data_IF_460058068728
#
_entry.id   IF_460058068728
#
_cell.length_a   1.000
_cell.length_b   1.000
_cell.length_c   1.000
_cell.angle_alpha   90.00
_cell.angle_beta   90.00
_cell.angle_gamma   90.00
#
_symmetry.space_group_name_H-M   'P 1'
#
loop_
_entity.id
_entity.type
_entity.pdbx_description
1 polymer ?
#
# COMPACT_ATOMS: atom_id res chain seq x y z
N UNK A 1 21.03 -24.73 -16.73
CA UNK A 1 20.82 -22.84 -16.85
C UNK A 1 19.65 -22.60 -16.06
N UNK A 2 19.77 -21.60 -14.75
CA UNK A 2 18.85 -21.59 -14.21
C UNK A 2 19.65 -20.01 -13.62
N UNK A 3 19.53 -19.04 -14.60
CA UNK A 3 20.35 -17.70 -13.67
C UNK A 3 19.40 -16.23 -14.56
N UNK A 4 18.26 -16.44 -14.76
CA UNK A 4 17.36 -15.44 -15.39
C UNK A 4 16.11 -15.00 -14.14
N UNK A 5 15.95 -15.59 -13.45
CA UNK A 5 14.94 -14.74 -12.28
C UNK A 5 15.77 -14.03 -11.12
N UNK A 6 16.60 -15.10 -10.42
CA UNK A 6 17.15 -13.99 -9.26
C UNK A 6 17.48 -12.18 -9.72
N UNK A 7 18.47 -12.00 -10.68
CA UNK A 7 18.78 -10.89 -11.10
C UNK A 7 17.96 -10.09 -11.00
N UNK A 8 16.33 -10.06 -11.61
CA UNK A 8 15.37 -9.39 -12.09
C UNK A 8 15.02 -8.93 -10.46
N UNK A 9 14.54 -9.73 -9.98
CA UNK A 9 14.04 -9.66 -8.38
C UNK A 9 15.02 -8.91 -7.56
N UNK A 10 16.43 -8.70 -7.46
CA UNK A 10 17.19 -7.91 -6.91
C UNK A 10 17.18 -6.50 -7.41
N UNK A 11 17.12 -6.32 -8.63
CA UNK A 11 16.76 -4.70 -9.45
C UNK A 11 15.94 -4.20 -8.89
N UNK A 12 14.47 -5.18 -9.05
CA UNK A 12 13.49 -4.12 -8.47
C UNK A 12 13.15 -3.79 -6.75
N UNK A 13 13.95 -5.10 -6.30
CA UNK A 13 14.03 -4.68 -4.67
C UNK A 13 15.13 -3.73 -4.62
N UNK A 14 16.16 -3.10 -5.11
CA UNK A 14 17.10 -1.92 -5.03
C UNK A 14 16.14 -0.56 -5.38
N UNK A 15 15.05 -0.69 -6.90
CA UNK A 15 14.27 0.47 -6.63
C UNK A 15 12.99 0.62 -5.56
N UNK A 16 12.40 -0.31 -5.50
CA UNK A 16 11.44 -0.46 -3.73
C UNK A 16 12.09 0.47 -2.53
N UNK A 17 13.47 0.23 -2.52
CA UNK A 17 14.51 0.84 -1.20
C UNK A 17 14.68 1.89 -1.53
N UNK A 18 15.08 2.37 -2.58
CA UNK A 18 15.53 3.79 -3.23
C UNK A 18 13.87 4.94 -2.54
N UNK A 19 12.65 4.50 -3.75
CA UNK A 19 11.55 4.59 -3.34
C UNK A 19 11.62 4.93 -2.12
N UNK A 20 11.43 4.17 -1.24
CA UNK A 20 10.72 4.13 0.49
C UNK A 20 11.90 5.20 1.43
N UNK A 21 12.78 5.63 0.61
CA UNK A 21 14.12 6.77 1.50
C UNK A 21 13.72 7.81 0.56
N UNK A 22 13.21 8.05 -0.71
CA UNK A 22 13.09 8.92 -1.52
C UNK A 22 12.38 10.30 -0.94
N UNK A 23 12.01 11.39 -1.08
CA UNK A 23 11.08 12.48 -0.51
C UNK A 23 9.71 12.60 -1.54
N UNK A 24 8.94 12.18 -1.08
CA UNK A 24 7.44 12.08 -2.09
C UNK A 24 7.64 13.22 -2.92
N UNK A 25 8.13 14.33 -2.81
CA UNK A 25 8.07 15.84 -3.47
C UNK A 25 8.93 15.48 -5.31
N UNK A 26 9.72 14.18 -4.87
CA UNK A 26 10.12 13.88 -6.34
C UNK A 26 9.63 13.06 -6.99
N UNK A 27 8.76 12.00 -6.85
CA UNK A 27 7.70 10.96 -7.57
C UNK A 27 6.44 11.94 -7.97
N UNK A 28 6.66 12.20 -9.30
CA UNK A 28 5.16 13.13 -9.74
C UNK A 28 4.83 11.83 -10.39
N UNK A 29 3.59 11.58 -10.72
CA UNK A 29 2.48 10.59 -11.27
C UNK A 29 1.75 11.80 -12.60
N UNK A 30 2.51 11.57 -13.66
CA UNK A 30 1.48 12.27 -15.01
C UNK A 30 1.16 11.74 -15.76
N UNK A 31 -0.12 11.45 -16.25
CA UNK A 31 -0.98 10.71 -16.54
C UNK A 31 -0.80 11.37 -18.19
N UNK A 32 0.24 12.12 -18.71
CA UNK A 32 0.86 12.40 -19.95
C UNK A 32 1.78 11.33 -20.60
N UNK A 33 1.28 10.29 -21.73
CA UNK A 33 1.04 9.93 -23.01
C UNK A 33 0.33 8.65 -23.08
N UNK A 34 -0.76 8.98 -22.80
CA UNK A 34 -1.47 7.79 -23.39
C UNK A 34 -1.78 8.61 -25.16
N UNK A 35 -0.94 7.96 -26.25
CA UNK A 35 -1.11 8.52 -27.45
C UNK A 35 -2.15 7.78 -27.99
N UNK A 36 -3.10 8.57 -28.33
CA UNK A 36 -4.46 7.65 -29.07
C UNK A 36 -4.09 7.55 -30.57
N UNK A 37 -3.68 6.22 -30.42
CA UNK A 37 -3.34 5.76 -31.86
C UNK A 37 -4.55 5.34 -32.33
N UNK A 38 -5.21 5.83 -33.84
CA UNK A 38 -6.05 5.04 -34.55
C UNK A 38 -6.07 3.53 -34.73
N UNK A 39 -7.13 2.88 -34.29
CA UNK A 39 -8.24 2.10 -35.10
C UNK A 39 -7.47 0.95 -35.60
N UNK A 40 -6.76 0.00 -34.91
CA UNK A 40 -7.27 -1.71 -35.32
C UNK A 40 -7.32 -2.59 -33.89
N UNK A 41 -7.59 -3.68 -34.20
CA UNK A 41 -8.67 -4.53 -33.46
C UNK A 41 -7.23 -5.51 -32.70
N UNK A 42 -7.24 -5.35 -31.57
CA UNK A 42 -6.04 -6.84 -30.94
C UNK A 42 -4.58 -6.64 -30.97
N UNK A 43 -4.27 -4.57 -30.44
CA UNK A 43 -3.17 -4.69 -30.02
C UNK A 43 -3.03 -4.04 -28.56
N UNK A 44 -2.68 -4.46 -27.59
CA UNK A 44 -2.64 -4.21 -26.07
C UNK A 44 -2.00 -2.49 -26.12
N UNK A 45 -3.05 -2.14 -25.38
CA UNK A 45 -2.06 -0.25 -25.49
C UNK A 45 -1.35 -0.62 -23.87
N UNK A 46 -0.38 -0.51 -24.78
CA UNK A 46 0.94 -0.26 -23.89
C UNK A 46 1.08 1.09 -22.72
N UNK A 47 -0.08 1.32 -22.27
CA UNK A 47 0.92 2.68 -21.50
C UNK A 47 2.51 2.27 -20.28
N UNK A 48 3.05 2.80 -21.30
CA UNK A 48 4.35 3.83 -20.59
C UNK A 48 4.45 4.59 -19.87
N UNK A 49 4.16 4.02 -18.16
CA UNK A 49 4.30 5.11 -17.30
C UNK A 49 5.98 5.39 -16.87
N UNK A 50 6.09 6.86 -16.85
CA UNK A 50 7.43 7.15 -16.54
C UNK A 50 7.75 8.00 -16.00
N UNK A 51 8.02 7.51 -14.38
CA UNK A 51 8.37 7.73 -13.44
C UNK A 51 9.97 9.09 -13.37
N UNK A 52 9.13 10.11 -13.19
CA UNK A 52 10.78 11.28 -13.46
C UNK A 52 10.96 11.67 -11.87
N UNK A 53 11.86 11.45 -11.55
CA UNK A 53 12.69 11.78 -10.09
C UNK A 53 13.71 13.22 -10.34
N UNK A 54 13.18 14.27 -9.63
CA UNK A 54 14.05 15.21 -9.90
C UNK A 54 14.37 15.52 -8.33
N UNK A 55 15.95 15.99 -8.34
CA UNK A 55 16.94 15.81 -6.96
C UNK A 55 17.92 14.99 -6.71
N UNK A 56 18.66 16.14 -6.24
CA UNK A 56 20.05 15.55 -5.97
C UNK A 56 20.55 14.30 -5.09
N UNK A 57 19.23 13.48 -4.38
CA UNK A 57 19.39 12.31 -3.56
C UNK A 57 18.78 11.09 -4.01
N UNK A 58 18.27 11.32 -5.37
CA UNK A 58 17.97 9.79 -6.10
C UNK A 58 18.12 9.92 -7.54
N UNK A 59 19.20 9.13 -7.76
CA UNK A 59 19.97 9.33 -9.29
C UNK A 59 19.27 8.33 -10.35
N UNK A 60 18.46 7.47 -9.72
CA UNK A 60 18.14 6.45 -11.32
C UNK A 60 16.21 7.02 -11.49
N UNK A 61 16.10 7.09 -12.90
CA UNK A 61 14.73 6.83 -13.60
C UNK A 61 14.25 5.67 -13.17
N UNK A 62 13.50 4.81 -12.98
CA UNK A 62 12.40 4.51 -12.18
C UNK A 62 11.50 3.84 -13.50
N UNK A 63 12.23 2.88 -14.16
CA UNK A 63 11.21 2.01 -15.58
C UNK A 63 11.08 0.45 -14.90
N UNK A 64 9.29 0.98 -14.55
CA UNK A 64 8.56 -0.55 -14.32
C UNK A 64 8.40 -1.03 -15.59
N UNK A 65 7.62 -2.37 -15.47
CA UNK A 65 6.63 -2.48 -16.99
C UNK A 65 5.54 -2.98 -15.76
N UNK A 66 3.98 -2.62 -16.27
CA UNK A 66 3.14 -3.48 -15.58
C UNK A 66 2.54 -4.25 -16.66
N UNK A 67 2.29 -5.01 -15.88
CA UNK A 67 1.98 -6.10 -16.12
C UNK A 67 0.72 -6.33 -15.77
N UNK A 68 -0.73 -5.67 -16.53
CA UNK A 68 -1.74 -5.82 -16.39
C UNK A 68 -2.16 -7.23 -16.79
N UNK A 69 -2.36 -7.69 -15.77
CA UNK A 69 -2.75 -9.00 -15.61
C UNK A 69 -4.15 -9.22 -15.90
N UNK A 70 -4.29 -9.47 -17.22
CA UNK A 70 -5.69 -9.96 -17.76
C UNK A 70 -6.67 -8.28 -17.40
N UNK A 71 -6.90 -7.72 -18.51
CA UNK A 71 -8.01 -6.74 -18.03
C UNK A 71 -9.52 -7.49 -17.60
N UNK A 72 -9.67 -7.59 -16.14
CA UNK A 72 -10.81 -7.93 -15.59
C UNK A 72 -11.85 -7.26 -16.53
N UNK A 73 -13.17 -8.39 -16.66
CA UNK A 73 -14.26 -7.63 -17.35
C UNK A 73 -15.17 -7.41 -16.51
N UNK A 74 -14.53 -5.99 -15.90
CA UNK A 74 -16.11 -5.53 -15.25
C UNK A 74 -16.79 -4.66 -15.95
N UNK A 75 -18.57 -5.09 -15.55
CA UNK A 75 -19.06 -4.16 -16.07
C UNK A 75 -19.08 -2.49 -16.04
N UNK A 76 -19.40 -1.96 -16.96
CA UNK A 76 -19.05 -0.65 -16.69
C UNK A 76 -17.80 0.12 -17.45
N UNK A 77 -17.42 1.31 -17.49
CA UNK A 77 -16.18 1.90 -18.07
C UNK A 77 -15.75 2.67 -16.62
N UNK A 78 -14.31 2.96 -16.92
CA UNK A 78 -13.83 3.67 -15.98
C UNK A 78 -13.96 4.91 -16.19
N UNK A 79 -14.10 6.10 -15.03
CA UNK A 79 -13.72 5.68 -13.43
C UNK A 79 -14.85 4.76 -13.29
N UNK A 80 -14.62 3.62 -12.47
CA UNK A 80 -15.45 2.79 -11.60
C UNK A 80 -15.82 3.75 -10.35
N UNK A 81 -16.89 3.14 -9.53
CA UNK A 81 -17.66 3.43 -8.08
C UNK A 81 -17.84 2.67 -7.55
N UNK A 82 -17.72 2.44 -5.67
CA UNK A 82 -18.05 1.74 -5.02
C UNK A 82 -19.33 1.11 -5.05
N UNK A 83 -20.35 1.65 -5.60
CA UNK A 83 -21.19 0.68 -6.92
C UNK A 83 -21.42 -0.25 -7.98
N UNK A 84 -19.99 0.21 -8.50
CA UNK A 84 -19.38 -0.46 -9.34
C UNK A 84 -18.84 -2.21 -8.64
N UNK A 85 -17.85 -1.78 -7.91
CA UNK A 85 -16.88 -2.42 -7.45
C UNK A 85 -17.68 -3.18 -6.15
N UNK A 86 -19.05 -3.06 -5.88
CA UNK A 86 -19.68 -4.47 -4.96
C UNK A 86 -19.96 -5.14 -5.74
N UNK A 87 -20.30 -5.27 -7.26
CA UNK A 87 -20.91 -6.10 -8.18
C UNK A 87 -19.70 -6.86 -8.91
N UNK A 88 -18.58 -7.21 -8.34
CA UNK A 88 -16.93 -7.77 -8.41
C UNK A 88 -17.34 -9.20 -8.26
N UNK A 89 -16.94 -9.70 -8.91
CA UNK A 89 -16.54 -11.34 -8.23
C UNK A 89 -15.74 -11.13 -7.12
N UNK A 90 -16.60 -11.58 -6.15
CA UNK A 90 -15.90 -11.99 -4.56
C UNK A 90 -14.38 -13.13 -4.22
N UNK A 91 -14.24 -13.62 -5.33
CA UNK A 91 -13.60 -14.55 -6.03
C UNK A 91 -11.73 -14.39 -6.13
N UNK A 92 -11.93 -13.14 -6.67
CA UNK A 92 -10.60 -12.14 -7.08
C UNK A 92 -10.82 -11.20 -5.69
N UNK A 93 -9.95 -10.48 -5.61
CA UNK A 93 -9.45 -9.82 -4.35
C UNK A 93 -9.02 -8.25 -5.49
N UNK A 94 -9.54 -7.03 -5.08
CA UNK A 94 -9.64 -5.91 -5.60
C UNK A 94 -9.26 -4.69 -4.71
N UNK A 95 -8.72 -3.99 -4.81
CA UNK A 95 -8.69 -2.36 -4.63
C UNK A 95 -9.51 -1.55 -5.80
N UNK A 96 -9.82 -0.28 -5.35
CA UNK A 96 -10.36 0.43 -6.17
C UNK A 96 -9.73 1.96 -5.74
N UNK A 97 -8.74 2.32 -6.68
CA UNK A 97 -8.41 3.87 -6.12
C UNK A 97 -8.36 4.87 -7.14
N UNK A 98 -8.81 5.82 -6.87
CA UNK A 98 -9.08 6.99 -8.19
C UNK A 98 -9.74 6.33 -9.43
N UNK A 99 -10.86 5.54 -9.09
CA UNK A 99 -11.48 4.90 -10.05
C UNK A 99 -10.79 3.81 -10.76
N UNK A 100 -9.58 3.14 -10.37
CA UNK A 100 -9.06 1.88 -10.90
C UNK A 100 -9.11 1.13 -10.66
N UNK A 101 -9.17 -0.35 -11.05
CA UNK A 101 -9.16 -1.57 -10.24
C UNK A 101 -7.65 -1.79 -10.24
N UNK A 102 -7.10 -2.59 -9.25
CA UNK A 102 -5.54 -3.02 -8.76
C UNK A 102 -6.01 -4.17 -8.45
N UNK A 103 -5.87 -5.57 -8.78
CA UNK A 103 -5.76 -7.04 -8.23
C UNK A 103 -4.74 -6.73 -7.18
N UNK A 104 -5.27 -7.84 -5.94
CA UNK A 104 -3.92 -8.18 -5.20
C UNK A 104 -3.82 -9.37 -5.21
N UNK A 105 -2.76 -9.64 -4.73
CA UNK A 105 -2.15 -11.20 -4.40
C UNK A 105 -2.31 -12.00 -3.50
N UNK A 106 -2.83 -13.07 -3.33
CA UNK A 106 -2.90 -13.75 -1.78
C UNK A 106 -1.37 -13.42 -1.14
N UNK A 107 -1.74 -13.04 0.28
CA UNK A 107 -0.72 -13.09 0.91
C UNK A 107 0.17 -14.57 1.07
N UNK A 108 1.56 -14.49 1.47
CA UNK A 108 2.60 -15.41 1.90
C UNK A 108 2.37 -15.58 3.23
N UNK A 109 2.31 -17.03 4.01
CA UNK A 109 2.60 -17.31 5.31
C UNK A 109 3.45 -16.26 6.39
N UNK A 110 4.53 -16.21 5.83
CA UNK A 110 5.57 -15.25 6.31
C UNK A 110 4.55 -13.65 6.76
N UNK A 111 3.84 -13.17 5.21
CA UNK A 111 3.36 -12.20 6.03
C UNK A 111 1.67 -12.07 6.62
N UNK A 112 1.32 -13.14 6.91
CA UNK A 112 0.08 -13.34 7.79
C UNK A 112 0.43 -13.64 9.23
N UNK A 113 2.11 -14.32 9.43
CA UNK A 113 2.36 -14.23 10.85
C UNK A 113 2.45 -12.56 11.14
N UNK A 114 3.80 -12.16 10.62
CA UNK A 114 4.09 -10.88 10.98
C UNK A 114 2.47 -9.80 10.79
N UNK A 115 1.40 -9.61 10.15
CA UNK A 115 0.13 -9.21 10.30
C UNK A 115 -0.58 -9.65 11.44
N UNK A 116 -0.44 -10.89 12.23
CA UNK A 116 -1.13 -11.57 13.60
C UNK A 116 -0.41 -10.95 14.63
N UNK A 117 0.99 -11.22 14.55
CA UNK A 117 1.87 -10.30 15.54
C UNK A 117 1.50 -8.80 16.14
N UNK A 118 1.49 -7.80 14.62
CA UNK A 118 0.95 -6.33 14.90
C UNK A 118 0.06 -6.41 15.70
N UNK A 119 -1.05 -7.25 14.83
CA UNK A 119 -2.51 -6.96 14.89
C UNK A 119 -2.64 -7.41 16.44
N UNK A 120 -1.84 -8.87 17.10
CA UNK A 120 -2.06 -8.94 18.14
C UNK A 120 -1.52 -7.34 19.76
N UNK A 121 0.07 -7.41 19.33
CA UNK A 121 0.28 -6.14 19.59
C UNK A 121 -0.59 -4.62 19.78
N UNK A 122 -1.42 -4.78 18.95
CA UNK A 122 -2.22 -3.18 18.37
C UNK A 122 -3.54 -3.47 19.74
N UNK A 123 -4.21 -4.65 19.12
CA UNK A 123 -5.69 -5.40 19.87
C UNK A 123 -5.22 -5.27 21.88
N UNK A 124 -4.66 -5.74 21.89
CA UNK A 124 -4.32 -5.78 23.28
C UNK A 124 -3.81 -4.48 23.86
N UNK A 125 -3.22 -3.32 23.21
CA UNK A 125 -2.78 -2.68 23.71
C UNK A 125 -4.00 -1.15 24.05
N UNK A 126 -4.65 -1.41 22.71
CA UNK A 126 -5.86 -0.10 22.34
C UNK A 126 -7.09 -0.99 23.18
N UNK A 127 -7.41 -2.20 23.71
CA UNK A 127 -8.53 -2.67 24.18
C UNK A 127 -9.21 -1.81 25.29
N UNK A 128 -10.25 -1.53 25.38
CA UNK A 128 -11.28 -0.59 26.45
C UNK A 128 -11.05 0.72 26.32
N UNK A 129 -10.38 0.97 25.14
CA UNK A 129 -9.93 2.78 24.53
C UNK A 129 -10.57 3.02 23.48
N UNK A 130 -10.50 4.13 23.00
CA UNK A 130 -11.37 5.14 21.62
C UNK A 130 -11.09 4.24 20.47
N UNK A 131 -9.80 3.42 20.50
CA UNK A 131 -9.32 3.13 19.51
C UNK A 131 -9.86 1.83 18.95
N UNK A 132 -9.90 1.59 18.09
CA UNK A 132 -10.55 -0.11 17.42
C UNK A 132 -8.89 -0.82 15.86
N UNK A 133 -8.28 -1.65 16.36
CA UNK A 133 -7.40 -2.07 15.38
C UNK A 133 -8.50 -3.08 14.26
N UNK A 134 -8.17 -2.67 12.68
CA UNK A 134 -8.60 -3.77 11.94
C UNK A 134 -7.86 -4.34 10.81
N UNK A 135 -8.08 -5.14 10.18
CA UNK A 135 -7.30 -6.30 9.31
C UNK A 135 -7.58 -6.65 8.04
N UNK A 136 -6.80 -6.53 7.32
CA UNK A 136 -7.53 -6.98 5.72
C UNK A 136 -7.79 -8.75 6.12
N UNK A 137 -9.36 -9.26 5.10
CA UNK A 137 -9.92 -8.68 3.87
C UNK A 137 -10.48 -7.63 4.76
N UNK A 138 -10.56 -6.86 4.52
CA UNK A 138 -11.54 -5.44 5.02
C UNK A 138 -11.88 -3.86 4.32
N UNK A 139 -13.13 -3.40 3.53
CA UNK A 139 -13.08 -2.32 2.94
C UNK A 139 -13.05 -1.38 3.85
N UNK A 140 -11.89 -0.54 3.48
CA UNK A 140 -11.73 1.02 4.13
C UNK A 140 -12.64 2.00 2.86
N UNK A 141 -13.41 2.65 2.84
CA UNK A 141 -13.60 4.19 2.17
C UNK A 141 -13.46 5.79 3.35
N UNK A 142 -12.99 6.36 2.67
CA UNK A 142 -13.46 7.67 3.51
C UNK A 142 -14.18 8.95 3.23
N UNK A 143 -15.43 8.42 2.56
CA UNK A 143 -16.61 8.85 2.45
C UNK A 143 -17.61 7.82 2.31
N UNK A 144 -18.56 8.42 3.25
CA UNK A 144 -20.49 7.11 3.09
C UNK A 144 -20.76 7.63 1.83
N UNK A 145 -20.16 7.40 0.61
CA UNK A 145 -21.14 7.51 -0.55
C UNK A 145 -20.78 6.44 -1.48
N UNK A 146 -21.77 5.82 -2.18
CA UNK A 146 -21.73 4.70 -3.56
C UNK A 146 -21.09 5.40 -4.62
N UNK A 147 -21.18 6.26 -4.85
CA UNK A 147 -20.10 6.99 -5.82
C UNK A 147 -18.54 7.15 -5.18
N UNK A 148 -18.03 6.92 -4.61
CA UNK A 148 -16.57 7.42 -4.14
C UNK A 148 -16.12 6.06 -4.82
N UNK A 149 -14.88 7.09 -5.45
CA UNK A 149 -14.08 5.93 -6.01
C UNK A 149 -12.66 5.49 -5.75
N UNK A 150 -12.99 5.08 -4.33
CA UNK A 150 -11.50 4.47 -3.66
C UNK A 150 -11.86 3.52 -2.57
N UNK A 151 -11.66 2.25 -2.99
CA UNK A 151 -11.76 1.65 -1.63
C UNK A 151 -10.46 0.65 -1.13
N UNK A 152 -9.66 0.83 -0.95
CA UNK A 152 -8.68 -0.27 -0.27
C UNK A 152 -9.19 -0.89 1.31
N UNK A 153 -7.47 -2.08 0.93
CA UNK A 153 -7.73 -2.89 2.50
C UNK A 153 -6.73 -3.03 2.94
N UNK A 154 -6.44 -2.39 3.55
CA UNK A 154 -4.75 -2.10 3.95
C UNK A 154 -4.88 -3.47 5.00
N UNK A 155 -3.44 -3.84 5.24
CA UNK A 155 -3.12 -5.00 5.54
C UNK A 155 -3.29 -4.73 7.48
N UNK A 156 -3.15 -3.26 8.24
CA UNK A 156 -3.62 -3.13 9.41
C UNK A 156 -3.91 -1.61 9.22
N UNK A 157 -5.10 -1.36 9.64
CA UNK A 157 -5.49 -0.12 10.16
C UNK A 157 -6.18 0.24 11.48
N UNK A 158 -5.76 1.48 12.19
CA UNK A 158 -6.48 1.85 13.33
C UNK A 158 -7.65 3.20 13.50
N UNK A 159 -8.82 3.00 13.34
CA UNK A 159 -10.03 4.05 13.54
C UNK A 159 -9.89 4.20 15.30
N UNK A 160 -10.01 5.41 15.62
CA UNK A 160 -10.28 6.12 16.60
C UNK A 160 -11.70 7.05 16.55
N UNK A 161 -12.36 6.87 17.97
CA UNK A 161 -13.41 7.55 17.61
C UNK A 161 -14.97 7.36 17.45
N UNK A 162 -15.67 7.87 16.61
CA UNK A 162 -16.69 7.29 15.41
C UNK A 162 -16.48 7.48 14.46
N UNK A 163 -16.81 6.39 13.34
CA UNK A 163 -16.95 6.42 12.22
C UNK A 163 -17.94 5.76 11.96
N UNK A 164 -18.32 5.84 10.66
CA UNK A 164 -18.89 4.74 9.67
C UNK A 164 -18.84 3.12 10.25
N UNK A 165 -19.65 2.18 10.26
CA UNK A 165 -19.29 0.82 10.24
C UNK A 165 -20.74 0.21 9.51
N UNK A 166 -20.51 0.07 8.48
CA UNK A 166 -21.41 -1.04 7.84
C UNK A 166 -21.16 -2.03 6.88
N UNK A 167 -21.41 -2.03 5.71
CA UNK A 167 -20.85 -3.35 5.07
C UNK A 167 -18.96 -2.97 4.97
N UNK A 168 -18.50 -1.98 5.36
CA UNK A 168 -17.39 -1.54 5.09
C UNK A 168 -17.11 -0.44 6.41
N UNK A 169 -15.84 -0.03 6.74
CA UNK A 169 -15.37 1.07 6.96
C UNK A 169 -15.26 2.44 6.92
N UNK A 170 -15.87 3.35 7.08
CA UNK A 170 -15.82 4.81 6.81
C UNK A 170 -15.32 5.64 7.55
N UNK A 171 -14.34 6.30 7.21
CA UNK A 171 -12.87 7.08 7.35
C UNK A 171 -11.80 7.23 7.63
N UNK A 172 -11.37 8.27 8.36
CA UNK A 172 -9.43 8.32 7.74
C UNK A 172 -9.27 7.61 8.75
N UNK A 173 -8.48 6.68 8.97
CA UNK A 173 -8.01 6.05 10.18
C UNK A 173 -6.38 6.97 10.71
N UNK A 174 -5.57 6.71 11.97
CA UNK A 174 -4.89 7.44 12.33
C UNK A 174 -3.27 6.87 12.00
N UNK A 175 -3.25 5.37 11.64
CA UNK A 175 -2.32 4.56 11.41
C UNK A 175 -2.62 3.62 10.51
N UNK A 176 -2.00 3.30 9.30
CA UNK A 176 -2.19 2.37 8.28
C UNK A 176 -1.02 1.44 7.90
N UNK A 177 -0.74 0.46 7.91
CA UNK A 177 0.29 -0.22 7.82
C UNK A 177 0.09 -1.32 7.15
N UNK A 178 0.71 -1.53 6.11
CA UNK A 178 1.05 -2.12 4.96
C UNK A 178 2.24 -3.25 4.93
N UNK A 179 2.32 -4.88 4.49
CA UNK A 179 3.46 -5.53 4.65
C UNK A 179 3.53 -5.53 3.15
N UNK A 180 4.75 -5.72 2.75
CA UNK A 180 5.42 -5.96 1.44
C UNK A 180 5.01 -7.01 1.23
N UNK A 181 4.34 -7.51 0.01
CA UNK A 181 4.39 -9.09 -0.44
C UNK A 181 5.56 -9.09 -2.19
N UNK A 182 6.05 -9.99 -2.33
CA UNK A 182 7.60 -10.00 -3.10
C UNK A 182 6.74 -9.27 -4.91
N UNK A 183 5.34 -9.38 -5.02
CA UNK A 183 4.56 -9.40 -6.26
C UNK A 183 4.45 -8.03 -6.66
N UNK A 184 4.76 -6.89 -6.36
CA UNK A 184 3.81 -5.56 -6.45
C UNK A 184 4.51 -4.46 -5.78
N UNK A 185 5.03 -4.43 -5.12
CA UNK A 185 5.52 -3.43 -4.48
C UNK A 185 6.48 -1.90 -4.60
N UNK A 186 6.54 -2.01 -5.15
CA UNK A 186 7.07 -0.55 -5.90
C UNK A 186 5.89 0.50 -6.39
N UNK A 187 5.30 0.12 -7.51
CA UNK A 187 4.07 0.55 -7.74
C UNK A 187 2.89 0.83 -6.62
N UNK A 188 2.78 0.01 -5.72
CA UNK A 188 1.50 -0.18 -5.01
C UNK A 188 1.78 0.67 -3.85
N UNK A 189 2.90 0.92 -3.56
CA UNK A 189 3.94 1.57 -2.66
C UNK A 189 3.23 3.39 -2.79
N UNK A 190 3.67 3.79 -3.82
CA UNK A 190 3.46 5.30 -4.56
C UNK A 190 2.16 6.16 -4.68
N UNK A 191 1.31 4.45 -5.07
CA UNK A 191 -0.26 4.61 -5.24
C UNK A 191 -1.02 5.05 -3.95
N UNK A 192 -0.47 3.73 -3.07
CA UNK A 192 -1.05 4.14 -1.58
C UNK A 192 -0.49 5.31 -0.74
N UNK A 193 0.97 5.51 -0.66
CA UNK A 193 1.39 6.73 -0.02
C UNK A 193 0.91 8.02 -0.62
N UNK A 194 0.69 8.31 -2.21
CA UNK A 194 -0.09 9.62 -2.45
C UNK A 194 -1.58 9.50 -2.16
N UNK A 195 -2.13 8.20 -1.68
CA UNK A 195 -3.56 8.39 -1.08
C UNK A 195 -3.87 9.20 0.06
N UNK A 196 -3.30 7.71 1.15
CA UNK A 196 -2.75 8.39 1.97
C UNK A 196 -2.89 9.73 2.70
N UNK A 197 -1.38 9.76 2.32
CA UNK A 197 -1.03 11.35 2.24
C UNK A 197 -2.15 12.66 2.00
N UNK A 198 -2.94 12.30 0.84
CA UNK A 198 -3.96 12.96 0.57
C UNK A 198 -5.65 12.81 1.59
N UNK A 199 -5.85 11.86 1.48
CA UNK A 199 -6.93 11.49 3.18
C UNK A 199 -6.54 11.89 4.56
N UNK A 200 -5.11 12.35 4.64
CA UNK A 200 -4.97 12.97 5.76
C UNK A 200 -4.63 11.87 7.30
N UNK A 201 -4.06 10.36 6.35
CA UNK A 201 -3.37 9.61 7.18
C UNK A 201 -2.31 10.33 8.19
N UNK A 202 -2.45 10.01 9.86
CA UNK A 202 -1.66 11.01 10.61
C UNK A 202 -0.17 10.04 10.46
N UNK A 203 -0.06 8.95 10.19
CA UNK A 203 0.81 7.36 10.48
C UNK A 203 1.09 6.67 9.29
N UNK A 204 1.90 6.39 8.62
CA UNK A 204 1.97 5.14 7.73
C UNK A 204 2.89 4.41 7.54
N UNK A 205 3.08 3.02 7.93
CA UNK A 205 4.13 1.82 8.37
C UNK A 205 3.85 1.00 7.06
N UNK A 206 5.49 0.85 6.41
CA UNK A 206 5.45 -0.21 5.36
C UNK A 206 6.45 -1.52 6.53
N UNK A 207 6.19 -2.25 6.26
CA UNK A 207 6.76 -3.84 6.89
C UNK A 207 7.32 -3.98 5.28
N UNK A 208 8.80 -4.59 5.78
CA UNK A 208 9.59 -5.37 4.52
C UNK A 208 9.67 -6.63 4.94
N UNK A 209 9.75 -7.70 5.19
CA UNK A 209 9.69 -8.94 5.29
C UNK A 209 11.25 -9.15 4.83
N UNK A 210 11.52 -9.03 3.75
CA UNK A 210 12.69 -9.44 3.23
C UNK A 210 14.02 -8.61 4.11
N UNK A 211 13.70 -7.56 4.27
CA UNK A 211 15.15 -7.28 5.09
C UNK A 211 14.57 -6.97 6.41
N UNK A 212 13.39 -7.22 7.33
CA UNK A 212 13.46 -7.49 8.39
C UNK A 212 13.14 -6.20 9.03
N UNK A 213 12.91 -4.80 8.16
CA UNK A 213 12.78 -3.82 8.27
C UNK A 213 11.36 -3.06 8.10
N UNK A 214 11.08 -1.49 8.95
CA UNK A 214 9.63 -1.00 8.91
C UNK A 214 9.80 0.19 8.77
N UNK A 215 9.98 0.99 7.23
CA UNK A 215 9.64 2.49 7.20
C UNK A 215 8.55 3.05 7.84
N UNK A 216 8.67 4.34 8.36
CA UNK A 216 7.82 5.15 9.17
C UNK A 216 7.52 6.28 8.40
N UNK A 217 6.56 6.57 8.09
CA UNK A 217 6.02 8.09 7.39
C UNK A 217 5.44 8.96 9.06
N UNK A 218 5.61 9.79 9.20
CA UNK A 218 4.36 10.46 10.17
C UNK A 218 4.03 11.70 8.91
N UNK A 219 2.90 12.93 9.51
CA UNK A 219 1.98 13.49 8.49
C UNK A 219 2.24 14.67 9.26
N UNK A 220 3.32 15.57 8.66
CA UNK A 220 3.71 16.82 8.59
C UNK A 220 2.75 18.12 9.15
N UNK A 221 1.70 17.72 8.33
CA UNK A 221 0.45 18.78 7.97
C UNK A 221 0.63 19.00 6.50
N UNK A 222 1.31 18.87 6.03
CA UNK A 222 1.57 18.93 4.59
C UNK A 222 1.88 17.78 3.60
N UNK A 223 1.96 16.56 4.02
CA UNK A 223 2.49 14.80 3.72
C UNK A 223 2.77 14.31 4.38
N UNK A 224 3.06 12.76 3.85
CA UNK A 224 3.52 12.23 4.92
C UNK A 224 5.40 12.07 4.68
N UNK A 225 5.75 12.40 5.36
CA UNK A 225 7.51 12.57 5.64
C UNK A 225 8.07 11.36 6.56
N UNK A 226 9.01 10.70 5.59
CA UNK A 226 10.22 9.70 5.90
C UNK A 226 9.86 10.35 7.67
N UNK A 227 9.93 9.11 8.75
CA UNK A 227 10.43 9.43 10.09
C UNK A 227 11.15 8.66 10.20
N UNK A 228 11.45 7.61 9.86
CA UNK A 228 12.97 6.48 10.08
C UNK A 228 12.63 5.13 9.75
N UNK A 229 13.61 4.14 9.66
CA UNK A 229 13.87 2.92 9.61
C UNK A 229 13.84 2.17 10.64
N UNK A 230 13.34 1.50 11.30
CA UNK A 230 13.46 0.58 12.38
C UNK A 230 13.44 -1.09 11.85
N UNK A 231 14.73 -1.65 12.56
CA UNK A 231 15.13 -2.77 11.74
C UNK A 231 14.90 -3.98 13.13
N UNK A 232 15.48 -4.41 12.93
CA UNK A 232 14.88 -5.55 14.05
C UNK A 232 15.89 -5.54 15.47
N UNK A 233 16.76 -4.61 15.12
CA UNK A 233 17.51 -4.20 17.01
C UNK A 233 16.76 -3.20 17.75
N UNK A 234 15.68 -2.69 16.99
CA UNK A 234 15.16 -1.30 17.41
C UNK A 234 13.68 -1.38 17.71
N UNK A 235 13.19 -0.81 18.98
CA UNK A 235 11.72 -0.55 19.73
C UNK A 235 11.15 0.57 18.56
N UNK A 236 10.05 0.14 18.20
CA UNK A 236 9.11 1.06 17.66
C UNK A 236 7.99 1.51 18.27
N UNK A 237 7.08 2.84 18.44
CA UNK A 237 5.91 2.84 19.05
C UNK A 237 5.08 3.94 18.04
N UNK A 238 4.11 3.83 18.17
CA UNK A 238 3.40 4.82 17.17
C UNK A 238 3.66 6.18 17.64
N UNK A 239 3.35 7.40 16.88
CA UNK A 239 3.54 8.66 16.78
C UNK A 239 2.07 8.94 18.07
N UNK A 240 0.92 8.31 17.71
CA UNK A 240 -0.63 8.45 18.78
C UNK A 240 -0.62 7.19 19.89
N UNK A 241 0.53 6.24 20.13
CA UNK A 241 0.41 4.97 21.07
C UNK A 241 2.11 5.29 21.44
N UNK A 242 2.72 6.07 22.37
CA UNK A 242 3.78 6.10 22.53
C UNK A 242 3.94 5.60 23.75
N UNK A 243 2.83 4.79 24.45
CA UNK A 243 2.74 3.56 25.17
C UNK A 243 2.89 1.94 24.71
N UNK A 244 2.72 1.56 23.70
CA UNK A 244 2.94 0.86 22.61
C UNK A 244 4.20 0.81 22.15
N UNK A 245 4.76 -0.62 23.03
CA UNK A 245 6.51 -0.78 22.55
C UNK A 245 6.55 -2.26 21.90
N UNK A 246 6.56 -2.18 20.30
CA UNK A 246 7.01 -2.95 19.79
C UNK A 246 8.60 -3.18 19.49
N UNK A 247 8.97 -4.45 19.88
CA UNK A 247 10.20 -4.66 19.89
C UNK A 247 10.52 -5.17 18.13
N UNK A 248 11.02 -4.42 17.17
CA UNK A 248 11.29 -5.36 16.05
C UNK A 248 11.35 -6.66 15.49
N UNK A 249 12.56 -7.31 16.25
CA UNK A 249 12.45 -8.33 16.70
C UNK A 249 11.64 -9.60 15.92
N UNK A 250 10.80 -9.28 17.08
CA UNK A 250 9.74 -10.10 17.10
C UNK A 250 8.44 -10.29 16.39
N UNK A 251 8.24 -9.72 15.21
CA UNK A 251 7.54 -9.64 14.08
C UNK A 251 8.13 -10.45 13.22
N UNK A 252 9.68 -10.97 13.02
CA UNK A 252 10.14 -11.56 12.24
C UNK A 252 11.08 -12.60 12.45
N UNK A 253 10.42 -14.08 11.94
CA UNK A 253 11.37 -15.40 12.12
C UNK A 253 12.70 -15.14 11.74
N UNK A 254 13.75 -15.54 12.97
CA UNK A 254 14.88 -15.53 13.16
C UNK A 254 15.43 -17.01 12.24
N UNK A 255 14.48 -17.60 11.76
CA UNK A 255 14.33 -19.26 11.25
C UNK A 255 14.85 -18.88 9.77
N UNK A 256 15.92 -18.23 9.46
CA UNK A 256 16.67 -18.03 7.94
C UNK A 256 17.54 -18.61 8.20
N UNK A 257 17.49 -20.13 7.92
CA UNK A 257 18.71 -20.83 8.17
C UNK A 257 18.66 -21.74 6.20
#
# INVERSE_FOLDING_TARGET
MSRTKSSQYTTEREKVQEVLRCDPRVISWNRGDAHEGQSNRNVPVIARIRLQVFGTICKKPLHGRVSILSTPRFPGNPPYTYADYVQWDETERWELIDGVPFMMASPTPEHQEILLRLASAFHTHLSGGPCTPYVAPLDLTFEEDERTTTVVQPDLFVMCGTYGRSKRIVGIPVLVIEILSPSTASIDFVRKMNLYQRVGVEEYWIVDPQLSAIYVYCHDGTRLAFSGEYGIHSTLSPVRFPDLSIEVRTLFDDNRT
#
